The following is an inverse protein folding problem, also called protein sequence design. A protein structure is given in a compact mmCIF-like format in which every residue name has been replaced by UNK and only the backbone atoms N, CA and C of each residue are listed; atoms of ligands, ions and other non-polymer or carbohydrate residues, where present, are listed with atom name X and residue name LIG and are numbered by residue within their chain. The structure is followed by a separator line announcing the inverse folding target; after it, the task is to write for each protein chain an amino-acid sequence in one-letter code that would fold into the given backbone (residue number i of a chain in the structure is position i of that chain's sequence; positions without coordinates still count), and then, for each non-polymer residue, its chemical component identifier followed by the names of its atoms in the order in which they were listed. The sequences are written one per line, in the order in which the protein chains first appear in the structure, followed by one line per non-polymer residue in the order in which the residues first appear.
data_IF_792990247820
#
_entry.id   IF_792990247820
#
_cell.length_a   1.000
_cell.length_b   1.000
_cell.length_c   1.000
_cell.angle_alpha   90.00
_cell.angle_beta   90.00
_cell.angle_gamma   90.00
#
_symmetry.space_group_name_H-M   'P 1'
#
loop_
_entity.id
_entity.type
_entity.pdbx_description
1 polymer ?
#
# COMPACT_ATOMS: atom_id res chain seq x y z
N UNK A 1 1.40 3.36 11.97
CA UNK A 1 0.75 2.94 11.42
C UNK A 1 -0.11 3.84 11.99
N UNK A 2 -0.22 4.71 13.13
CA UNK A 2 -0.88 5.62 13.77
C UNK A 2 -1.14 7.55 13.85
N UNK A 3 0.08 7.98 12.93
CA UNK A 3 -0.49 9.64 12.61
C UNK A 3 -1.92 9.67 11.30
N UNK A 4 -1.98 8.95 10.66
CA UNK A 4 -2.69 8.84 9.67
C UNK A 4 -4.32 7.93 9.67
N UNK A 5 -4.24 7.45 10.60
CA UNK A 5 -6.00 7.23 10.96
C UNK A 5 -6.51 5.48 10.47
N UNK A 6 -5.53 5.10 9.63
CA UNK A 6 -5.33 3.93 8.57
C UNK A 6 -6.05 2.79 9.38
N UNK A 7 -6.58 1.99 9.01
CA UNK A 7 -7.39 0.65 9.39
C UNK A 7 -6.69 -0.67 8.37
N UNK A 8 -6.81 -1.73 8.83
CA UNK A 8 -6.74 -2.57 8.16
C UNK A 8 -7.35 -2.89 6.88
N UNK A 9 -9.02 -2.60 6.90
CA UNK A 9 -10.04 -2.10 5.82
C UNK A 9 -9.59 -1.53 4.71
N UNK A 10 -9.04 -0.43 5.09
CA UNK A 10 -8.58 0.72 4.47
C UNK A 10 -7.88 0.23 3.57
N UNK A 11 -6.20 -0.63 4.29
CA UNK A 11 -5.50 -0.87 3.16
C UNK A 11 -5.69 -2.11 2.24
N UNK A 12 -6.89 -2.98 2.85
CA UNK A 12 -7.62 -3.99 1.74
C UNK A 12 -8.03 -3.14 0.53
N UNK A 13 -9.02 -1.98 0.83
CA UNK A 13 -9.42 -1.67 0.28
C UNK A 13 -8.92 -0.83 -1.17
N UNK A 14 -7.67 -0.11 -0.43
CA UNK A 14 -6.81 0.44 -1.70
C UNK A 14 -5.73 -0.68 -2.28
N UNK A 15 -5.36 -1.75 -1.90
CA UNK A 15 -5.01 -2.75 -2.87
C UNK A 15 -5.79 -3.33 -3.40
N UNK A 16 -6.72 -3.19 -3.28
CA UNK A 16 -8.11 -4.13 -4.03
C UNK A 16 -8.67 -3.57 -5.07
N UNK A 17 -8.59 -2.00 -5.17
CA UNK A 17 -9.50 -1.15 -6.11
C UNK A 17 -8.70 -0.29 -6.30
N UNK A 18 -7.58 -0.11 -6.21
CA UNK A 18 -6.07 0.72 -5.97
C UNK A 18 -5.61 0.57 -7.81
N UNK A 19 -4.75 1.06 -7.58
CA UNK A 19 -3.89 1.05 -9.30
C UNK A 19 -2.30 1.61 -8.46
N UNK A 20 -1.38 0.63 -9.45
CA UNK A 20 0.12 0.63 -8.77
C UNK A 20 0.56 2.20 -9.49
N UNK A 21 1.32 2.61 -8.67
CA UNK A 21 1.70 4.13 -8.56
C UNK A 21 2.98 4.06 -9.12
N UNK A 22 3.39 3.08 -7.75
CA UNK A 22 5.33 3.07 -8.43
C UNK A 22 6.02 1.35 -8.54
N UNK A 23 7.09 1.22 -8.96
CA UNK A 23 7.41 -0.46 -9.05
C UNK A 23 8.86 -0.02 -8.77
N UNK A 24 9.08 -0.53 -7.83
CA UNK A 24 10.35 -0.26 -7.28
C UNK A 24 11.53 -1.47 -7.32
N UNK A 25 11.83 -2.04 -8.33
CA UNK A 25 12.14 -3.28 -9.00
C UNK A 25 13.75 -3.37 -9.00
N UNK A 26 14.59 -2.44 -8.55
CA UNK A 26 15.99 -2.74 -8.12
C UNK A 26 16.61 -2.65 -6.41
N UNK A 27 15.42 -3.00 -5.27
CA UNK A 27 15.90 -3.20 -4.16
C UNK A 27 16.44 -4.52 -3.97
N UNK A 28 17.39 -5.36 -3.49
CA UNK A 28 18.20 -6.25 -3.05
C UNK A 28 16.93 -7.40 -2.69
N UNK A 29 16.40 -6.67 -1.44
CA UNK A 29 15.18 -7.62 -1.18
C UNK A 29 14.33 -8.19 -2.23
N UNK A 30 13.61 -7.59 -3.15
CA UNK A 30 12.95 -7.80 -3.96
C UNK A 30 12.46 -7.12 -4.53
N UNK A 31 11.11 -7.19 -5.38
CA UNK A 31 10.55 -6.28 -6.30
C UNK A 31 9.33 -5.50 -5.22
N UNK A 32 8.97 -3.86 -4.64
CA UNK A 32 8.44 -3.02 -3.79
C UNK A 32 7.55 -2.66 -5.05
N UNK A 33 5.95 -2.56 -4.66
CA UNK A 33 4.92 -1.70 -5.26
C UNK A 33 4.39 -0.90 -4.06
N UNK A 34 4.45 0.60 -4.82
CA UNK A 34 3.77 1.68 -3.94
C UNK A 34 1.77 1.66 -5.09
N UNK A 35 1.13 1.45 -4.03
CA UNK A 35 -0.44 1.45 -4.46
C UNK A 35 -0.87 2.60 -4.19
N UNK A 36 -1.37 2.99 -5.12
CA UNK A 36 -2.78 4.65 -4.58
C UNK A 36 -4.08 3.89 -4.91
N UNK A 37 -4.88 4.57 -3.95
CA UNK A 37 -6.33 4.40 -4.49
C UNK A 37 -6.93 4.96 -2.53
N UNK A 38 -8.60 4.33 -2.79
CA UNK A 38 -8.87 5.30 -1.59
C UNK A 38 -9.33 4.54 -0.39
N UNK A 39 -9.42 5.12 0.92
CA UNK A 39 -9.57 4.32 2.21
C UNK A 39 -11.05 4.05 2.08
N UNK A 40 -11.58 3.16 3.26
CA UNK A 40 -13.19 3.41 3.24
C UNK A 40 -14.19 4.49 3.28
N UNK A 41 -13.37 5.64 4.31
CA UNK A 41 -13.60 6.90 4.25
C UNK A 41 -13.48 8.02 2.89
N UNK A 42 -13.10 7.43 2.21
CA UNK A 42 -12.81 7.85 0.65
C UNK A 42 -11.38 9.02 0.60
N UNK A 43 -10.75 8.74 1.95
CA UNK A 43 -9.60 9.77 1.38
C UNK A 43 -8.37 8.84 0.93
N UNK A 44 -7.60 10.21 -0.27
CA UNK A 44 -6.48 9.15 -1.00
C UNK A 44 -5.32 8.84 0.21
N UNK A 45 -4.76 7.41 -0.12
CA UNK A 45 -3.71 6.88 0.51
C UNK A 45 -3.06 5.87 -0.44
N UNK A 46 -1.86 6.07 0.17
CA UNK A 46 -0.54 4.81 -0.72
C UNK A 46 -0.60 3.58 0.50
N UNK A 47 -0.14 2.46 0.08
CA UNK A 47 0.49 1.95 0.19
C UNK A 47 1.61 0.69 -0.11
N UNK A 48 2.50 0.60 0.50
CA UNK A 48 3.85 -0.03 -0.13
C UNK A 48 4.07 -1.32 -0.02
N UNK A 49 3.69 -2.83 -0.36
CA UNK A 49 3.59 -3.62 -0.42
C UNK A 49 4.59 -4.46 -1.18
N UNK A 50 4.63 -5.62 -0.70
CA UNK A 50 5.43 -6.59 -1.79
C UNK A 50 5.11 -7.99 -1.67
N UNK A 51 5.12 -8.97 -2.89
CA UNK A 51 5.01 -10.39 -2.73
C UNK A 51 6.70 -10.68 -1.60
N UNK A 52 6.19 -12.20 -1.27
CA UNK A 52 7.41 -12.87 -0.44
C UNK A 52 7.07 -13.66 -1.91
N UNK A 53 8.51 -14.87 -1.84
CA UNK A 53 8.69 -16.41 -2.59
C UNK A 53 7.65 -17.03 -2.47
N UNK A 54 7.11 -16.86 -0.99
CA UNK A 54 5.82 -17.91 -0.34
C UNK A 54 4.58 -17.47 -1.13
N UNK A 55 4.41 -16.32 -2.16
CA UNK A 55 3.24 -15.72 -2.53
C UNK A 55 2.23 -14.74 -1.54
N UNK A 56 2.89 -14.87 -0.19
CA UNK A 56 2.29 -14.15 1.24
C UNK A 56 2.31 -12.37 0.62
N UNK A 57 1.59 -11.52 0.48
CA UNK A 57 1.33 -10.55 0.19
C UNK A 57 1.84 -9.76 1.68
N UNK A 58 2.97 -8.88 1.83
CA UNK A 58 4.00 -8.42 2.59
C UNK A 58 3.25 -7.05 2.74
N UNK A 59 2.61 -6.18 3.46
CA UNK A 59 2.65 -4.92 3.59
C UNK A 59 3.75 -4.21 4.34
N UNK A 60 4.46 -3.31 4.22
CA UNK A 60 5.02 -2.14 4.58
C UNK A 60 4.83 -1.19 5.65
N UNK A 61 4.41 -0.42 5.03
CA UNK A 61 3.46 0.44 5.15
C UNK A 61 2.32 1.28 4.53
N UNK A 62 1.40 1.78 5.38
CA UNK A 62 0.46 2.89 4.30
C UNK A 62 1.07 4.15 4.98
N UNK A 63 0.09 5.21 4.21
CA UNK A 63 0.32 6.78 4.27
C UNK A 63 -0.86 7.19 3.90
N UNK A 64 -1.57 8.47 4.94
CA UNK A 64 -2.44 9.13 3.83
C UNK A 64 -1.92 9.74 3.07
N UNK A 65 -2.39 10.54 1.53
CA UNK A 65 -1.75 11.66 1.18
C UNK A 65 -1.89 13.01 2.06
N UNK A 66 -0.77 13.51 2.02
CA UNK A 66 -0.98 14.85 2.96
C UNK A 66 -1.63 15.97 1.55
N UNK A 67 -1.95 16.54 2.13
CA UNK A 67 -2.22 17.64 1.47
C UNK A 67 -1.29 19.28 0.97
#
# INVERSE_FOLDING_TARGET
MSDDELEAKDIESIILTGKIAKKFTRDPRGNRYEIVGDAMDGRRAYVVCRFLSSGILLVITAYAEEE
#
